data_IF_835968642291
#
_entry.id   IF_835968642291
#
_cell.length_a   1.000
_cell.length_b   1.000
_cell.length_c   1.000
_cell.angle_alpha   90.00
_cell.angle_beta   90.00
_cell.angle_gamma   90.00
#
_symmetry.space_group_name_H-M   'P 1'
#
loop_
_entity.id
_entity.type
_entity.pdbx_description
1 polymer ?
#
# COMPACT_ATOMS: atom_id res chain seq x y z
N UNK A 1 -21.21 -39.74 -50.90
CA UNK A 1 -19.93 -39.20 -50.59
C UNK A 1 -20.68 -37.86 -50.46
N UNK A 2 -21.45 -37.18 -49.60
CA UNK A 2 -21.18 -35.86 -49.13
C UNK A 2 -20.30 -35.40 -48.44
N UNK A 3 -19.34 -34.22 -49.02
CA UNK A 3 -18.49 -33.62 -48.51
C UNK A 3 -19.34 -32.35 -48.37
N UNK A 4 -19.36 -32.22 -46.92
CA UNK A 4 -19.54 -30.98 -46.54
C UNK A 4 -18.48 -29.57 -46.60
N UNK A 5 -18.20 -29.38 -46.99
CA UNK A 5 -17.35 -27.82 -47.69
C UNK A 5 -17.69 -26.95 -46.34
N UNK A 6 -16.55 -26.91 -45.43
CA UNK A 6 -16.37 -25.87 -44.43
C UNK A 6 -16.59 -24.46 -44.94
N UNK A 7 -17.04 -24.10 -44.57
CA UNK A 7 -17.21 -22.08 -45.56
C UNK A 7 -15.91 -21.58 -44.58
N UNK A 8 -14.34 -21.45 -44.70
CA UNK A 8 -12.98 -20.91 -44.40
C UNK A 8 -13.32 -19.56 -44.85
N UNK A 9 -14.46 -18.74 -44.08
CA UNK A 9 -14.33 -17.27 -44.43
C UNK A 9 -12.98 -16.54 -43.70
N UNK A 10 -12.06 -16.24 -44.47
CA UNK A 10 -10.92 -16.16 -43.60
C UNK A 10 -11.07 -14.66 -43.46
N UNK A 11 -11.03 -14.11 -42.13
CA UNK A 11 -10.52 -12.88 -41.32
C UNK A 11 -10.33 -11.62 -42.02
N UNK A 12 -11.10 -11.02 -42.32
CA UNK A 12 -11.20 -9.85 -43.14
C UNK A 12 -9.58 -8.77 -42.54
N UNK A 13 -8.98 -7.78 -43.58
CA UNK A 13 -8.16 -6.86 -42.88
C UNK A 13 -8.59 -5.81 -42.48
N UNK A 14 -10.24 -5.39 -42.77
CA UNK A 14 -10.98 -4.58 -41.92
C UNK A 14 -11.10 -5.29 -40.13
N UNK A 15 -11.48 -6.45 -40.13
CA UNK A 15 -11.80 -6.77 -39.04
C UNK A 15 -10.53 -6.55 -38.06
N UNK A 16 -9.03 -7.08 -38.39
CA UNK A 16 -7.77 -6.88 -37.32
C UNK A 16 -7.89 -4.67 -37.18
N UNK A 17 -8.11 -4.30 -38.96
CA UNK A 17 -8.10 -2.74 -38.51
C UNK A 17 -8.82 -1.93 -37.46
N UNK A 18 -10.21 -2.26 -37.24
CA UNK A 18 -11.46 -1.85 -36.56
C UNK A 18 -10.18 -2.10 -34.75
N UNK A 19 -10.18 -3.07 -34.42
CA UNK A 19 -9.63 -3.81 -32.88
C UNK A 19 -8.86 -3.10 -32.88
N UNK A 20 -7.56 -3.40 -33.76
CA UNK A 20 -6.12 -2.10 -32.74
C UNK A 20 -6.59 -0.92 -32.80
N UNK A 21 -8.03 0.08 -33.66
CA UNK A 21 -8.03 0.82 -33.69
C UNK A 21 -9.18 1.46 -31.93
N UNK A 22 -10.07 0.55 -31.61
CA UNK A 22 -10.62 0.00 -30.34
C UNK A 22 -9.32 0.19 -28.84
N UNK A 23 -8.14 -0.98 -29.59
CA UNK A 23 -7.28 -1.08 -28.62
C UNK A 23 -5.96 -0.40 -28.29
N UNK A 24 -6.03 0.78 -29.29
CA UNK A 24 -5.50 1.93 -29.16
C UNK A 24 -5.89 3.12 -28.60
N UNK A 25 -7.52 3.17 -28.92
CA UNK A 25 -8.15 4.24 -27.89
C UNK A 25 -8.53 3.85 -26.75
N UNK A 26 -8.76 2.46 -26.06
CA UNK A 26 -8.37 2.10 -24.71
C UNK A 26 -7.16 2.16 -23.38
N UNK A 27 -6.08 1.53 -24.51
CA UNK A 27 -4.78 2.24 -23.95
C UNK A 27 -4.26 3.54 -23.31
N UNK A 28 -5.08 4.58 -24.48
CA UNK A 28 -4.79 5.95 -24.20
C UNK A 28 -5.80 6.13 -23.15
N UNK A 29 -6.50 5.90 -22.78
CA UNK A 29 -7.49 6.08 -21.60
C UNK A 29 -7.11 5.81 -20.26
N UNK A 30 -6.69 4.53 -20.40
CA UNK A 30 -6.07 3.98 -19.46
C UNK A 30 -4.56 4.48 -18.84
N UNK A 31 -4.09 5.03 -19.52
CA UNK A 31 -2.72 5.54 -19.42
C UNK A 31 -3.08 6.62 -18.72
N UNK A 32 -4.02 7.62 -18.73
CA UNK A 32 -4.35 8.70 -17.75
C UNK A 32 -4.92 8.41 -16.61
N UNK A 33 -5.68 7.66 -16.64
CA UNK A 33 -6.67 7.15 -15.46
C UNK A 33 -5.51 6.35 -14.41
N UNK A 34 -4.45 6.40 -14.25
CA UNK A 34 -3.67 5.20 -13.10
C UNK A 34 -3.07 6.57 -12.18
N UNK A 35 -2.68 7.46 -12.53
CA UNK A 35 -1.68 8.85 -12.30
C UNK A 35 -2.15 9.69 -10.85
N UNK A 36 -3.42 9.00 -10.12
CA UNK A 36 -4.01 9.78 -8.89
C UNK A 36 -4.20 9.29 -7.85
N UNK A 37 -4.04 7.88 -7.60
CA UNK A 37 -4.17 6.86 -6.32
C UNK A 37 -3.33 7.11 -5.36
N UNK A 38 -2.31 7.69 -5.71
CA UNK A 38 -0.98 8.16 -4.30
C UNK A 38 -1.35 8.87 -3.00
N UNK A 39 -1.28 9.57 -3.35
CA UNK A 39 -1.77 10.77 -2.18
C UNK A 39 -2.50 10.25 -1.40
N UNK A 40 -3.55 10.19 -1.65
CA UNK A 40 -4.59 9.36 -0.57
C UNK A 40 -4.45 8.96 0.21
N UNK A 41 -3.95 7.72 -0.58
CA UNK A 41 -3.58 6.28 -0.23
C UNK A 41 -2.59 6.69 1.28
N UNK A 42 -1.13 7.56 0.94
CA UNK A 42 -0.34 7.58 2.13
C UNK A 42 -0.55 8.73 3.20
N UNK A 43 -1.44 9.61 3.05
CA UNK A 43 -1.71 9.98 4.19
C UNK A 43 -2.86 8.77 5.22
N UNK A 44 -3.72 8.24 4.41
CA UNK A 44 -4.41 6.80 4.80
C UNK A 44 -3.59 5.97 5.79
N UNK A 45 -2.21 5.89 5.06
CA UNK A 45 -1.24 4.42 5.28
C UNK A 45 -0.60 5.40 6.67
N UNK A 46 -0.30 6.75 7.11
CA UNK A 46 0.27 7.53 7.51
C UNK A 46 -0.37 6.74 8.77
N UNK A 47 -1.45 7.56 8.57
CA UNK A 47 -2.56 7.89 9.73
C UNK A 47 -3.04 6.56 10.56
N UNK A 48 -2.92 5.80 9.76
CA UNK A 48 -3.48 3.74 10.04
C UNK A 48 -2.43 3.15 10.99
N UNK A 49 -0.90 3.68 10.41
CA UNK A 49 0.22 2.92 11.11
C UNK A 49 0.42 4.21 12.37
N UNK A 50 0.36 4.75 12.34
CA UNK A 50 0.45 5.75 13.85
C UNK A 50 -0.77 5.62 14.59
N UNK A 51 -2.09 4.73 14.63
CA UNK A 51 -2.87 4.20 15.38
C UNK A 51 -2.45 3.54 15.81
N UNK A 52 -1.91 2.52 15.22
CA UNK A 52 -1.20 0.73 15.36
C UNK A 52 -0.27 1.08 16.26
N UNK A 53 0.99 1.64 15.90
CA UNK A 53 1.65 2.11 16.44
C UNK A 53 1.34 2.69 18.30
N UNK A 54 0.58 3.44 18.61
CA UNK A 54 -0.31 3.97 19.70
C UNK A 54 -0.72 3.12 20.18
N UNK A 55 -1.75 2.24 19.76
CA UNK A 55 -2.12 1.19 20.06
C UNK A 55 -1.00 -0.13 20.76
N UNK A 56 -0.12 -0.44 19.68
CA UNK A 56 0.49 -1.19 20.19
C UNK A 56 1.87 -0.67 21.28
N UNK A 57 2.36 0.79 21.72
CA UNK A 57 2.97 0.96 22.57
C UNK A 57 2.21 1.02 24.37
N UNK A 58 0.70 1.35 24.22
CA UNK A 58 0.20 0.96 25.43
C UNK A 58 -0.52 -0.42 25.52
N UNK A 59 -0.14 -1.38 24.51
CA UNK A 59 -0.43 -2.69 24.84
C UNK A 59 0.88 -3.16 25.47
N UNK A 60 1.95 -2.78 24.94
CA UNK A 60 3.55 -2.74 25.71
C UNK A 60 3.73 -2.46 26.88
N UNK A 61 2.97 -0.91 27.32
CA UNK A 61 3.12 -0.67 28.85
C UNK A 61 1.91 -1.52 29.72
N UNK A 62 1.25 -2.00 28.54
CA UNK A 62 0.35 -3.15 29.34
C UNK A 62 1.08 -4.22 30.21
N UNK A 63 1.91 -4.85 29.59
CA UNK A 63 2.67 -5.90 29.54
C UNK A 63 3.60 -5.91 29.95
N UNK A 64 4.92 -5.04 30.08
CA UNK A 64 6.10 -4.41 30.92
C UNK A 64 6.50 -3.67 32.13
N UNK A 65 5.01 -2.91 32.07
CA UNK A 65 4.98 -1.46 32.92
C UNK A 65 5.47 -0.40 32.39
N UNK A 66 5.76 0.09 31.55
CA UNK A 66 6.50 0.96 30.65
C UNK A 66 6.04 1.25 29.47
N UNK A 67 6.48 2.43 28.79
CA UNK A 67 6.36 2.76 27.37
C UNK A 67 7.85 2.30 26.88
N UNK A 68 7.56 1.73 25.46
CA UNK A 68 8.98 1.40 24.65
C UNK A 68 9.66 2.08 24.36
N UNK A 69 11.22 2.04 24.91
CA UNK A 69 12.18 3.14 24.40
C UNK A 69 12.19 3.51 23.53
N UNK A 70 12.03 2.24 22.40
CA UNK A 70 12.13 2.62 20.59
C UNK A 70 11.41 1.11 20.52
N UNK A 71 11.53 1.29 19.09
CA UNK A 71 10.97 0.60 18.18
C UNK A 71 11.52 -1.10 17.82
N UNK A 72 12.80 -1.53 18.70
CA UNK A 72 13.21 -2.66 18.62
C UNK A 72 12.49 -3.21 19.61
N UNK A 73 12.12 -2.87 21.06
CA UNK A 73 11.47 -3.09 22.18
C UNK A 73 10.13 -3.88 21.85
N UNK A 74 9.38 -3.03 20.83
CA UNK A 74 8.31 -3.20 20.27
C UNK A 74 8.25 -4.60 19.36
N UNK A 75 9.38 -4.47 18.87
CA UNK A 75 9.59 -6.05 17.97
C UNK A 75 9.63 -7.15 18.58
N UNK A 76 11.18 -6.91 19.99
CA UNK A 76 11.10 -7.87 20.78
C UNK A 76 10.22 -8.34 21.59
N UNK A 77 9.14 -7.56 21.81
CA UNK A 77 8.28 -8.26 22.45
C UNK A 77 6.70 -8.82 21.81
N UNK A 78 7.20 -9.12 20.53
CA UNK A 78 6.43 -9.24 19.37
C UNK A 78 5.21 -8.76 19.34
N UNK A 79 4.51 -7.80 19.96
CA UNK A 79 3.67 -6.69 20.02
C UNK A 79 3.52 -5.93 18.59
N UNK A 80 4.44 -5.55 17.93
CA UNK A 80 4.13 -5.06 16.87
C UNK A 80 6.03 -5.13 15.99
N UNK A 81 5.16 -5.47 14.44
CA UNK A 81 6.90 -6.03 13.98
C UNK A 81 7.23 -4.84 13.58
N UNK A 82 8.31 -3.97 13.35
CA UNK A 82 8.98 -3.09 11.98
C UNK A 82 8.29 -2.81 11.27
N UNK A 83 8.00 -4.03 10.29
CA UNK A 83 7.53 -3.80 8.69
C UNK A 83 6.29 -2.89 9.00
N UNK A 84 5.47 -3.10 10.03
CA UNK A 84 3.94 -3.11 10.44
C UNK A 84 3.60 -1.35 10.40
N UNK A 85 4.74 -0.53 10.75
CA UNK A 85 5.03 0.88 10.49
C UNK A 85 6.15 1.23 10.36
N UNK A 86 6.44 1.21 8.45
CA UNK A 86 7.53 1.84 8.41
C UNK A 86 8.16 3.44 8.37
N UNK A 87 6.67 3.88 8.48
CA UNK A 87 6.62 5.32 8.32
C UNK A 87 6.68 6.18 9.73
N UNK A 88 6.78 5.08 11.01
CA UNK A 88 6.63 5.98 11.85
C UNK A 88 8.15 5.40 13.01
N UNK A 89 8.55 6.16 13.88
CA UNK A 89 9.34 5.74 14.54
C UNK A 89 9.08 6.49 15.75
N UNK A 90 9.00 5.17 17.22
CA UNK A 90 8.87 5.48 18.52
C UNK A 90 9.95 5.78 19.78
N UNK A 91 9.96 6.98 20.25
CA UNK A 91 11.44 6.80 21.09
C UNK A 91 10.49 7.75 22.67
N UNK A 92 10.82 6.92 23.22
CA UNK A 92 10.90 7.63 25.11
C UNK A 92 11.90 7.81 25.65
N UNK A 93 12.11 8.92 25.87
CA UNK A 93 13.13 9.63 26.59
C UNK A 93 12.32 9.60 28.20
N UNK A 94 14.02 9.36 28.56
CA UNK A 94 13.91 8.77 30.04
C UNK A 94 12.94 10.01 30.94
N UNK A 95 12.68 10.96 30.46
CA UNK A 95 11.65 12.22 31.32
C UNK A 95 11.06 12.20 30.60
N UNK A 96 10.03 11.54 29.44
CA UNK A 96 9.27 11.60 28.93
C UNK A 96 7.40 11.17 29.41
N UNK A 97 6.72 11.96 29.68
CA UNK A 97 5.52 11.76 30.62
C UNK A 97 4.86 10.08 29.63
N UNK A 98 5.53 10.18 28.12
CA UNK A 98 4.78 9.13 27.59
C UNK A 98 5.47 9.13 25.90
N UNK A 99 5.43 7.89 24.85
CA UNK A 99 6.07 8.04 23.83
C UNK A 99 6.06 9.13 22.99
N UNK A 100 7.18 9.75 22.29
CA UNK A 100 6.92 10.79 21.48
C UNK A 100 7.17 10.25 19.75
N UNK A 101 6.19 10.27 18.42
CA UNK A 101 5.76 9.71 17.42
C UNK A 101 6.64 10.30 16.62
N UNK A 102 7.49 9.78 15.80
CA UNK A 102 8.33 10.76 14.69
C UNK A 102 7.93 9.74 13.57
N UNK A 103 7.61 10.79 12.61
CA UNK A 103 7.97 10.62 11.19
C UNK A 103 8.67 9.83 10.79
N UNK A 104 9.22 9.19 9.49
CA UNK A 104 10.09 8.42 9.09
C UNK A 104 10.31 8.53 7.31
N UNK A 105 10.76 9.69 7.04
CA UNK A 105 10.86 10.22 5.84
C UNK A 105 9.99 11.07 5.42
N UNK A 106 9.71 11.42 4.04
CA UNK A 106 9.20 12.71 3.81
C UNK A 106 7.59 12.04 3.59
N UNK A 107 6.99 10.62 3.74
CA UNK A 107 5.70 10.38 3.25
C UNK A 107 4.69 10.90 4.40
N UNK A 108 5.08 11.18 5.23
CA UNK A 108 4.49 11.39 6.34
C UNK A 108 4.32 12.58 6.88
N UNK A 109 5.22 13.86 6.68
CA UNK A 109 5.16 14.84 7.06
C UNK A 109 5.01 16.17 5.97
#
# INVERSE_FOLDING_TARGET
MTTVRGDERGFTFSELALVLVVLGILIAIVAWGVGGIDETSTERDCRSELRELKAATEQFKAQAGFYPPDDRALDQSGVLARSETPNWKVVTTDDAAGPEYRPEGDRCG
#
